data_IF_226083012584
#
_entry.id   IF_226083012584
#
_cell.length_a   1.000
_cell.length_b   1.000
_cell.length_c   1.000
_cell.angle_alpha   90.00
_cell.angle_beta   90.00
_cell.angle_gamma   90.00
#
_symmetry.space_group_name_H-M   'P 1'
#
loop_
_entity.id
_entity.type
_entity.pdbx_description
1 polymer ?
#
# COMPACT_ATOMS: atom_id res chain seq x y z
N UNK A 1 -9.19 7.09 -16.17
CA UNK A 1 -7.71 7.40 -15.01
C UNK A 1 -8.72 6.29 -14.05
N UNK A 2 -7.88 5.07 -13.54
CA UNK A 2 -8.16 4.46 -12.41
C UNK A 2 -7.44 4.76 -10.88
N UNK A 3 -7.64 4.92 -9.76
CA UNK A 3 -7.04 5.39 -8.73
C UNK A 3 -7.43 3.85 -7.78
N UNK A 4 -6.67 3.24 -6.41
CA UNK A 4 -6.74 3.29 -5.20
C UNK A 4 -7.43 4.32 -4.45
N UNK A 5 -8.50 3.59 -4.00
CA UNK A 5 -8.85 4.88 -2.83
C UNK A 5 -8.72 4.54 -1.14
N UNK A 6 -7.67 3.60 -1.09
CA UNK A 6 -7.34 3.34 0.14
C UNK A 6 -7.05 4.22 1.27
N UNK A 7 -7.55 4.32 2.25
CA UNK A 7 -6.93 4.70 3.39
C UNK A 7 -6.49 4.65 4.81
N UNK A 8 -5.05 5.27 4.44
CA UNK A 8 -4.09 4.56 5.55
C UNK A 8 -4.27 5.06 6.75
N UNK A 9 -4.07 3.71 7.75
CA UNK A 9 -4.88 4.00 9.35
C UNK A 9 -3.52 4.47 10.17
N UNK A 10 -3.76 4.76 11.31
CA UNK A 10 -2.38 5.20 11.79
C UNK A 10 -2.04 4.11 12.98
N UNK A 11 -1.93 2.94 12.38
CA UNK A 11 -1.33 1.51 12.82
C UNK A 11 -0.34 1.22 13.38
N UNK A 12 1.06 2.39 13.37
CA UNK A 12 1.90 2.13 14.35
C UNK A 12 1.73 2.30 15.68
N UNK A 13 1.93 1.64 16.63
CA UNK A 13 2.02 2.32 18.19
C UNK A 13 3.51 1.82 18.65
N UNK A 14 3.75 1.78 19.85
CA UNK A 14 5.30 1.54 20.31
C UNK A 14 4.54 1.16 22.25
N UNK A 15 5.76 0.39 21.96
CA UNK A 15 5.19 -0.23 23.76
C UNK A 15 6.46 -0.66 24.26
N UNK A 16 6.56 -0.79 25.53
CA UNK A 16 8.06 -1.21 26.32
C UNK A 16 7.30 -2.82 26.34
N UNK A 17 8.87 -3.33 26.24
CA UNK A 17 9.15 -4.87 26.81
C UNK A 17 10.37 -4.81 27.81
N UNK A 18 10.40 -5.45 28.65
CA UNK A 18 11.36 -5.25 29.77
C UNK A 18 12.53 -3.96 29.45
N UNK A 19 11.92 -2.82 29.59
CA UNK A 19 12.42 -1.64 29.70
C UNK A 19 13.02 -1.05 28.44
N UNK A 20 13.44 -1.64 27.39
CA UNK A 20 13.00 -1.35 25.66
C UNK A 20 12.23 -1.30 24.88
N UNK A 21 12.07 0.31 24.04
CA UNK A 21 10.68 0.54 23.25
C UNK A 21 11.04 -0.40 22.45
N UNK A 22 9.44 -0.81 21.52
CA UNK A 22 9.41 -1.54 20.16
C UNK A 22 8.82 -1.26 19.92
N UNK A 23 8.90 -0.76 18.47
CA UNK A 23 7.37 -1.04 17.55
C UNK A 23 6.84 -1.71 16.89
N UNK A 24 5.58 -1.48 16.86
CA UNK A 24 4.07 -2.91 16.09
C UNK A 24 3.67 -2.02 15.19
N UNK A 25 3.48 -2.59 14.26
CA UNK A 25 2.60 -2.00 13.03
C UNK A 25 1.24 -2.90 13.10
N UNK A 26 0.40 -2.62 13.18
CA UNK A 26 -0.64 -3.52 13.34
C UNK A 26 -0.91 -3.76 11.68
N UNK A 27 -1.16 -5.03 11.31
CA UNK A 27 -1.74 -5.34 9.75
C UNK A 27 -2.71 -6.17 9.80
N UNK A 28 -3.34 -7.51 11.00
CA UNK A 28 -4.29 -8.21 10.64
C UNK A 28 -4.98 -8.11 11.95
N UNK A 29 -6.55 -7.72 11.83
CA UNK A 29 -7.10 -7.85 13.10
C UNK A 29 -7.88 -9.56 12.56
N UNK A 30 -7.46 -10.83 14.15
CA UNK A 30 -7.57 -12.21 13.81
C UNK A 30 -9.34 -12.44 14.55
N UNK A 31 -9.11 -11.24 15.90
CA UNK A 31 -10.20 -11.22 16.53
C UNK A 31 -10.14 -9.86 17.16
N UNK A 32 -11.52 -9.65 18.05
CA UNK A 32 -11.41 -8.27 18.50
C UNK A 32 -10.09 -7.78 19.17
N UNK A 33 -9.22 -8.61 20.45
CA UNK A 33 -8.13 -8.38 20.50
C UNK A 33 -7.13 -9.18 20.42
N UNK A 34 -7.38 -9.84 19.49
CA UNK A 34 -5.78 -10.28 18.67
C UNK A 34 -5.53 -10.30 17.25
N UNK A 35 -4.22 -9.46 17.11
CA UNK A 35 -3.61 -9.12 16.14
C UNK A 35 -2.77 -10.05 15.64
N UNK A 36 -2.78 -9.50 14.33
CA UNK A 36 -1.38 -9.54 13.48
C UNK A 36 -0.42 -8.42 13.52
N UNK A 37 0.80 -8.31 14.21
CA UNK A 37 1.59 -7.22 13.45
C UNK A 37 3.15 -7.18 13.17
N UNK A 38 3.41 -6.08 12.56
CA UNK A 38 4.97 -6.45 12.50
C UNK A 38 6.00 -5.64 13.74
N UNK A 39 6.46 -6.77 13.96
CA UNK A 39 7.28 -6.05 15.20
C UNK A 39 9.04 -7.12 15.27
N UNK A 40 9.86 -5.95 15.40
CA UNK A 40 11.04 -6.52 15.37
C UNK A 40 11.82 -7.06 16.63
N UNK A 41 12.78 -7.96 16.56
CA UNK A 41 13.23 -8.58 17.34
C UNK A 41 12.82 -10.21 18.09
N UNK A 42 13.88 -10.54 19.18
CA UNK A 42 13.27 -11.91 19.42
C UNK A 42 12.71 -12.04 20.52
N UNK A 43 11.49 -12.63 20.79
CA UNK A 43 10.42 -12.60 21.78
C UNK A 43 9.99 -13.47 22.11
N UNK A 44 9.99 -14.16 23.76
CA UNK A 44 9.46 -15.34 23.92
C UNK A 44 7.97 -15.29 23.67
N UNK A 45 7.07 -16.28 23.70
CA UNK A 45 5.56 -16.52 24.09
C UNK A 45 5.54 -15.92 25.40
N UNK A 46 4.13 -15.30 25.66
CA UNK A 46 3.81 -15.05 26.86
C UNK A 46 5.01 -14.06 27.57
N UNK A 47 5.37 -13.58 26.88
CA UNK A 47 6.47 -11.98 26.98
C UNK A 47 4.87 -10.82 27.22
N UNK A 48 5.05 -9.60 27.83
CA UNK A 48 4.11 -8.61 28.76
C UNK A 48 4.63 -7.41 27.84
N UNK A 49 3.56 -6.64 26.57
CA UNK A 49 4.34 -5.61 26.46
C UNK A 49 3.32 -4.33 27.08
N UNK A 50 3.54 -3.28 27.19
CA UNK A 50 3.07 -2.33 28.17
C UNK A 50 3.14 -1.12 27.40
N UNK A 51 1.67 -0.06 27.27
CA UNK A 51 1.71 1.31 26.77
C UNK A 51 1.35 2.16 27.44
N UNK A 52 2.83 3.49 27.33
CA UNK A 52 2.96 4.44 27.88
C UNK A 52 1.56 5.13 27.79
N UNK A 53 1.15 5.22 29.66
CA UNK A 53 0.21 6.45 29.94
C UNK A 53 -1.02 6.10 29.02
N UNK A 54 -1.25 4.43 29.33
CA UNK A 54 -2.45 3.73 28.96
C UNK A 54 -2.76 2.15 29.95
N UNK A 55 -3.73 2.03 30.69
CA UNK A 55 -4.17 0.73 30.95
C UNK A 55 -4.05 -0.47 29.89
N UNK A 56 -3.64 -0.49 28.56
CA UNK A 56 -3.69 -1.32 27.64
C UNK A 56 -2.13 -1.97 27.54
N UNK A 57 -2.82 -3.32 27.94
CA UNK A 57 -1.45 -4.15 27.83
C UNK A 57 -1.44 -4.95 26.37
N UNK A 58 -0.38 -6.28 26.26
CA UNK A 58 -0.24 -6.82 25.14
C UNK A 58 0.41 -8.14 25.61
N UNK A 59 -0.23 -9.45 25.22
CA UNK A 59 0.57 -11.18 25.51
C UNK A 59 1.02 -10.66 23.91
N UNK A 60 2.77 -11.47 23.68
CA UNK A 60 2.90 -12.24 22.91
C UNK A 60 3.03 -12.98 22.58
N UNK A 61 1.65 -13.69 21.98
CA UNK A 61 1.00 -15.31 21.67
C UNK A 61 2.53 -16.13 20.83
N UNK A 62 2.92 -16.14 19.66
CA UNK A 62 3.70 -16.74 18.82
C UNK A 62 4.38 -15.30 17.55
N UNK A 63 5.12 -16.16 17.09
CA UNK A 63 5.76 -15.71 15.11
C UNK A 63 5.24 -16.31 14.61
N UNK A 64 4.57 -16.07 13.30
CA UNK A 64 4.43 -16.37 11.86
C UNK A 64 5.59 -16.09 11.09
N UNK A 65 6.92 -16.28 10.58
CA UNK A 65 7.64 -15.35 9.84
C UNK A 65 8.07 -14.05 10.66
N UNK A 66 7.90 -13.60 9.75
CA UNK A 66 8.04 -11.81 9.96
C UNK A 66 6.91 -11.38 10.83
N UNK A 67 5.73 -11.69 11.02
CA UNK A 67 4.40 -11.25 11.90
C UNK A 67 4.52 -11.83 13.26
N UNK A 68 3.90 -11.29 14.16
CA UNK A 68 4.15 -11.61 15.18
C UNK A 68 2.29 -11.29 15.88
N UNK A 69 2.09 -12.26 16.80
CA UNK A 69 0.53 -12.43 17.49
C UNK A 69 0.54 -11.53 18.52
N UNK A 70 -0.16 -10.76 18.43
CA UNK A 70 -0.39 -10.03 19.65
C UNK A 70 -1.89 -10.32 20.40
N UNK A 71 -2.06 -10.78 21.61
CA UNK A 71 -3.24 -10.21 22.33
C UNK A 71 -3.26 -8.77 22.89
N UNK A 72 -4.05 -8.21 23.15
CA UNK A 72 -4.35 -6.87 23.90
C UNK A 72 -5.26 -6.93 24.94
N UNK A 73 -5.48 -6.39 26.04
CA UNK A 73 -6.42 -6.44 27.07
C UNK A 73 -7.66 -6.65 26.72
N UNK A 74 -7.58 -5.64 25.82
CA UNK A 74 -9.30 -4.94 25.68
C UNK A 74 -9.73 -3.98 24.37
N UNK A 75 -10.26 -4.37 23.12
CA UNK A 75 -10.55 -4.12 21.99
C UNK A 75 -10.56 -2.60 22.62
N UNK A 76 -11.41 -1.81 23.24
CA UNK A 76 -12.08 -0.35 23.47
C UNK A 76 -10.67 -0.14 24.03
N UNK A 77 -9.63 -0.43 24.82
CA UNK A 77 -8.64 0.25 25.21
C UNK A 77 -7.02 0.02 23.60
N UNK A 78 -7.55 -1.02 22.85
CA UNK A 78 -6.96 -0.56 21.75
C UNK A 78 -6.83 0.37 20.78
N UNK A 79 -8.23 0.84 20.40
CA UNK A 79 -8.36 1.66 19.59
C UNK A 79 -8.62 2.81 20.20
N UNK A 80 -8.92 3.16 21.71
CA UNK A 80 -8.54 4.47 22.19
C UNK A 80 -7.05 5.07 22.07
N UNK A 81 -6.88 3.65 22.33
CA UNK A 81 -4.65 3.89 22.37
C UNK A 81 -4.39 4.21 20.87
N UNK A 82 -4.81 3.60 19.89
CA UNK A 82 -4.83 4.02 18.28
C UNK A 82 -4.76 5.15 17.96
N UNK A 83 -6.23 6.06 18.50
CA UNK A 83 -6.31 7.54 18.64
C UNK A 83 -6.07 8.62 18.84
N UNK A 84 -5.21 8.14 19.98
CA UNK A 84 -4.53 9.46 20.63
C UNK A 84 -3.14 9.18 20.54
N UNK A 85 -2.56 7.90 20.18
CA UNK A 85 -0.91 7.93 20.00
C UNK A 85 -0.32 7.05 18.88
N UNK A 86 -1.10 6.73 17.74
CA UNK A 86 -1.65 6.06 16.68
C UNK A 86 -0.63 7.11 15.60
N UNK A 87 0.23 6.60 15.11
CA UNK A 87 1.08 6.88 13.91
C UNK A 87 0.94 6.58 12.26
N UNK A 88 1.27 6.95 11.94
CA UNK A 88 1.56 6.67 10.20
C UNK A 88 2.98 5.92 10.21
N UNK A 89 2.34 4.29 9.85
CA UNK A 89 3.40 3.54 9.14
C UNK A 89 4.11 3.58 7.95
N UNK A 90 4.67 4.87 8.03
CA UNK A 90 6.19 5.12 7.02
C UNK A 90 6.79 4.37 6.75
N UNK A 91 6.65 4.08 5.38
CA UNK A 91 7.94 2.71 5.26
C UNK A 91 9.50 3.32 5.62
N UNK A 92 10.39 2.49 5.51
CA UNK A 92 11.48 1.92 6.77
C UNK A 92 12.87 3.69 6.59
N UNK A 93 12.85 3.71 5.25
CA UNK A 93 13.70 5.12 4.66
C UNK A 93 13.11 6.16 4.87
N UNK A 94 11.96 6.69 5.19
CA UNK A 94 11.32 7.51 6.09
C UNK A 94 11.61 7.71 7.56
N UNK A 95 13.12 7.92 7.89
CA UNK A 95 13.23 8.04 9.71
C UNK A 95 12.01 8.65 10.37
N UNK A 96 11.54 8.27 11.56
CA UNK A 96 10.64 9.11 12.51
C UNK A 96 11.25 8.63 13.62
N UNK A 97 11.63 9.76 14.61
CA UNK A 97 11.89 9.61 15.66
C UNK A 97 11.07 9.40 16.83
N UNK A 98 11.03 8.65 17.91
CA UNK A 98 10.03 8.69 18.97
C UNK A 98 9.59 9.64 19.56
N UNK A 99 10.61 10.97 19.48
CA UNK A 99 10.32 12.33 20.07
C UNK A 99 9.83 13.08 19.07
N UNK A 100 9.60 12.56 17.91
CA UNK A 100 9.02 14.06 16.89
C UNK A 100 7.64 14.61 17.40
N UNK A 101 7.79 15.87 16.98
CA UNK A 101 6.93 17.28 17.41
C UNK A 101 5.34 16.60 16.92
N UNK A 102 4.51 16.57 17.79
CA UNK A 102 3.09 16.54 17.30
C UNK A 102 2.90 17.46 15.81
N UNK A 103 3.44 18.57 15.13
CA UNK A 103 3.22 19.24 14.53
C UNK A 103 3.65 18.15 12.96
N UNK A 104 5.07 17.45 13.41
CA UNK A 104 5.77 16.79 12.25
C UNK A 104 4.55 15.16 12.27
N UNK A 105 3.76 14.98 13.32
CA UNK A 105 3.26 13.53 13.74
C UNK A 105 1.57 14.19 12.27
N UNK A 106 1.51 15.18 12.33
CA UNK A 106 0.15 15.92 12.35
C UNK A 106 0.59 16.42 10.39
N UNK A 107 1.72 17.02 10.23
CA UNK A 107 2.42 16.71 8.84
C UNK A 107 2.32 15.61 8.23
N UNK A 108 2.73 14.45 8.93
CA UNK A 108 2.40 12.86 8.72
C UNK A 108 1.33 12.23 8.31
N UNK A 109 0.46 12.86 8.75
CA UNK A 109 -1.18 12.40 8.65
C UNK A 109 -1.79 12.68 7.40
N UNK A 110 -1.18 14.00 7.02
CA UNK A 110 -1.72 14.82 5.64
C UNK A 110 -1.34 14.51 4.47
N UNK A 111 0.09 14.29 4.43
CA UNK A 111 1.03 14.07 3.64
C UNK A 111 1.00 12.20 3.18
N UNK A 112 0.98 11.96 3.71
CA UNK A 112 0.88 10.20 3.90
C UNK A 112 -0.19 9.83 3.20
N UNK A 113 -1.21 10.84 2.92
CA UNK A 113 -2.18 10.06 2.21
C UNK A 113 -2.93 11.00 1.45
N UNK A 114 -3.90 10.03 -0.01
CA UNK A 114 -4.13 10.48 -1.20
C UNK A 114 -5.30 11.95 -0.76
N UNK A 115 -5.77 12.49 -1.75
CA UNK A 115 -6.53 13.73 -1.60
C UNK A 115 -7.85 13.08 -1.73
N UNK A 116 -8.27 11.94 -2.31
CA UNK A 116 -9.14 11.02 -2.26
C UNK A 116 -9.54 9.43 -1.39
N UNK A 117 -8.51 9.59 -0.99
CA UNK A 117 -8.85 8.31 0.30
C UNK A 117 -9.88 8.71 0.80
N UNK A 118 -10.77 7.46 0.55
CA UNK A 118 -12.07 6.95 1.78
C UNK A 118 -12.42 5.86 2.36
N UNK A 119 -11.38 4.68 1.93
CA UNK A 119 -11.81 3.24 2.43
C UNK A 119 -11.08 3.09 3.43
N UNK A 120 -11.15 3.05 4.81
CA UNK A 120 -10.48 2.87 5.99
C UNK A 120 -9.23 1.52 5.65
N UNK A 121 -8.26 1.52 5.80
CA UNK A 121 -7.65 -0.30 6.10
C UNK A 121 -5.93 -0.14 5.57
N UNK A 122 -5.92 0.07 5.32
CA UNK A 122 -4.25 0.07 4.55
C UNK A 122 -3.24 0.71 5.10
N UNK A 123 -2.12 -0.20 5.42
CA UNK A 123 -0.94 0.54 6.31
C UNK A 123 0.08 0.82 5.41
N UNK A 124 -0.52 0.95 3.97
CA UNK A 124 0.65 1.96 3.54
C UNK A 124 -0.07 2.89 2.35
N UNK A 125 0.32 4.10 1.63
CA UNK A 125 -0.75 4.68 0.72
C UNK A 125 -0.08 4.45 -0.36
N UNK A 126 -1.27 4.19 -1.77
CA UNK A 126 -0.89 4.06 -3.16
C UNK A 126 -0.16 5.17 -3.62
N UNK A 127 0.76 5.16 -3.40
CA UNK A 127 2.25 6.19 -3.21
C UNK A 127 2.46 7.06 -4.44
N UNK A 128 1.90 6.74 -5.64
CA UNK A 128 1.55 7.11 -7.22
C UNK A 128 0.26 8.56 -6.52
N UNK A 129 -0.39 8.31 -6.30
CA UNK A 129 -1.61 9.01 -5.75
C UNK A 129 -1.40 10.54 -5.26
N UNK A 130 -0.23 10.14 -4.19
CA UNK A 130 0.26 11.63 -3.68
C UNK A 130 0.40 12.41 -4.89
N UNK A 131 0.98 12.47 -5.64
CA UNK A 131 1.37 13.46 -6.71
C UNK A 131 -0.15 14.35 -7.51
N UNK A 132 -1.31 13.84 -6.76
CA UNK A 132 -2.61 14.79 -7.35
C UNK A 132 -2.58 15.50 -5.88
N UNK A 133 -3.19 16.59 -6.47
CA UNK A 133 -4.17 17.70 -5.63
C UNK A 133 -5.86 18.01 -6.26
N UNK A 134 -6.32 18.04 -5.10
CA UNK A 134 -7.87 18.45 -5.64
C UNK A 134 -8.41 19.05 -6.77
N UNK A 135 -7.36 20.26 -6.91
CA UNK A 135 -7.79 20.99 -7.99
C UNK A 135 -6.95 20.43 -9.09
N UNK A 136 -6.29 19.71 -9.25
CA UNK A 136 -5.68 18.87 -10.75
C UNK A 136 -6.46 17.75 -10.82
N UNK A 137 -7.08 17.14 -9.97
CA UNK A 137 -8.02 16.17 -10.30
C UNK A 137 -9.70 16.99 -10.70
N UNK A 138 -10.04 18.13 -10.71
CA UNK A 138 -10.86 18.78 -10.87
C UNK A 138 -10.70 19.20 -12.28
N UNK A 139 -9.38 19.87 -13.02
CA UNK A 139 -8.76 20.43 -13.82
C UNK A 139 -8.97 18.61 -15.21
N UNK A 140 -8.49 17.59 -14.01
CA UNK A 140 -9.02 15.95 -15.23
C UNK A 140 -9.65 16.09 -15.59
N UNK A 141 -10.88 16.52 -14.81
CA UNK A 141 -12.12 15.46 -15.17
C UNK A 141 -12.90 16.86 -16.58
N UNK A 142 -12.49 17.88 -16.94
CA UNK A 142 -12.64 18.41 -18.49
C UNK A 142 -11.91 17.63 -19.56
N UNK A 143 -10.37 16.71 -19.09
CA UNK A 143 -9.40 16.62 -20.25
C UNK A 143 -9.68 14.72 -20.19
N UNK A 144 -10.11 14.27 -19.74
CA UNK A 144 -10.81 12.41 -19.72
C UNK A 144 -12.03 12.32 -19.65
N UNK A 145 -11.92 11.21 -20.27
CA UNK A 145 -13.34 10.69 -20.30
C UNK A 145 -13.98 10.86 -18.87
N UNK A 146 -12.91 9.96 -17.90
CA UNK A 146 -13.62 9.86 -16.43
C UNK A 146 -12.71 9.22 -15.43
N UNK A 147 -12.59 9.16 -14.36
CA UNK A 147 -12.54 9.16 -13.09
C UNK A 147 -13.26 7.15 -12.86
N UNK A 148 -12.51 6.54 -12.53
CA UNK A 148 -12.96 5.52 -11.45
C UNK A 148 -12.16 4.92 -10.14
N UNK A 149 -12.58 4.06 -8.99
CA UNK A 149 -11.70 3.94 -8.11
C UNK A 149 -11.62 2.47 -7.78
N UNK A 150 -10.98 1.94 -7.19
CA UNK A 150 -11.05 0.45 -6.17
C UNK A 150 -10.24 0.91 -4.76
N UNK A 151 -10.76 -0.09 -4.73
CA UNK A 151 -9.98 -0.19 -3.31
C UNK A 151 -8.64 -1.39 -3.16
N UNK A 152 -7.56 -1.12 -2.89
CA UNK A 152 -6.66 -2.43 -2.44
C UNK A 152 -5.94 -1.56 -1.05
N UNK A 153 -6.47 -2.52 -0.08
CA UNK A 153 -5.63 -2.54 1.14
C UNK A 153 -4.19 -2.76 1.53
N UNK A 154 -3.54 -1.79 1.12
CA UNK A 154 -1.96 -2.06 0.83
C UNK A 154 -1.31 -2.48 2.05
N UNK A 155 -1.04 -3.82 1.54
CA UNK A 155 -0.07 -4.67 2.79
C UNK A 155 1.53 -4.69 2.91
N UNK A 156 2.50 -4.88 4.21
CA UNK A 156 3.71 -4.69 4.20
C UNK A 156 4.51 -5.73 3.26
N UNK A 157 4.13 -6.43 2.72
CA UNK A 157 4.68 -7.26 2.09
C UNK A 157 5.05 -6.47 0.79
N UNK A 158 4.52 -5.02 -0.06
CA UNK A 158 4.84 -4.12 -1.31
C UNK A 158 6.39 -3.66 -0.77
N UNK A 159 6.76 -3.59 0.31
CA UNK A 159 7.89 -2.51 0.71
C UNK A 159 8.85 -3.80 0.69
N UNK A 160 8.73 -5.37 0.45
CA UNK A 160 9.64 -6.48 0.73
C UNK A 160 10.70 -6.44 -0.55
N UNK A 161 12.09 -6.33 -0.28
CA UNK A 161 12.85 -6.81 -1.32
C UNK A 161 12.65 -8.28 -1.79
N UNK A 162 13.10 -8.37 -3.01
CA UNK A 162 13.14 -9.94 -3.67
C UNK A 162 14.30 -10.78 -3.08
N UNK A 163 14.16 -11.47 -1.98
CA UNK A 163 15.45 -12.16 -1.24
C UNK A 163 15.90 -13.38 -2.24
N UNK A 164 15.34 -13.92 -3.35
CA UNK A 164 15.75 -15.26 -3.90
C UNK A 164 16.05 -14.80 -5.25
N UNK A 165 17.12 -15.17 -6.11
CA UNK A 165 17.81 -15.25 -6.91
C UNK A 165 16.96 -15.12 -8.46
N UNK A 166 16.38 -16.24 -8.16
CA UNK A 166 15.74 -16.69 -8.75
C UNK A 166 13.53 -15.58 -8.61
N UNK A 167 13.08 -15.00 -9.33
CA UNK A 167 12.18 -14.27 -8.90
C UNK A 167 11.17 -15.26 -9.21
N UNK A 168 10.81 -16.08 -9.88
CA UNK A 168 9.82 -17.34 -10.29
C UNK A 168 9.24 -17.89 -8.96
N UNK A 169 10.33 -17.97 -7.88
CA UNK A 169 10.17 -18.49 -6.56
C UNK A 169 9.81 -17.47 -5.68
N UNK A 170 9.41 -16.30 -5.89
CA UNK A 170 8.68 -15.26 -4.91
C UNK A 170 7.14 -15.23 -4.71
N UNK A 171 6.85 -15.75 -3.90
CA UNK A 171 5.19 -15.16 -3.51
C UNK A 171 4.67 -13.81 -2.87
N UNK A 172 3.94 -13.83 -3.89
CA UNK A 172 3.00 -12.49 -3.56
C UNK A 172 2.09 -12.48 -2.22
N UNK A 173 2.10 -11.73 -1.21
CA UNK A 173 0.96 -11.90 -0.48
C UNK A 173 -0.04 -11.54 -0.94
N UNK A 174 -0.88 -11.97 -0.45
CA UNK A 174 -2.61 -11.81 -1.20
C UNK A 174 -2.89 -10.25 -0.67
N UNK A 175 -3.65 -9.70 -1.01
CA UNK A 175 -3.99 -7.92 -0.69
C UNK A 175 -5.75 -8.28 -1.17
N UNK A 176 -6.28 -7.91 -0.20
CA UNK A 176 -7.82 -7.77 -0.39
C UNK A 176 -7.92 -6.45 -1.20
N UNK A 177 -9.12 -6.16 -2.32
CA UNK A 177 -9.77 -5.44 -3.09
C UNK A 177 -11.01 -5.36 -3.24
N UNK A 178 -11.46 -4.33 -4.05
CA UNK A 178 -13.00 -4.36 -3.68
C UNK A 178 -13.05 -3.08 -4.83
N UNK A 179 -13.96 -3.08 -6.15
CA UNK A 179 -14.66 -2.50 -6.72
C UNK A 179 -16.07 -2.46 -6.94
N UNK A 180 -16.49 -1.11 -6.52
CA UNK A 180 -17.77 -0.96 -6.83
C UNK A 180 -18.58 -1.31 -8.20
N UNK A 181 -19.91 -1.46 -8.04
CA UNK A 181 -20.44 -1.86 -9.42
C UNK A 181 -20.67 -0.83 -10.40
N UNK A 182 -20.83 0.80 -10.26
CA UNK A 182 -20.32 2.44 -10.50
C UNK A 182 -19.32 2.11 -10.95
N UNK A 183 -18.24 1.71 -10.50
CA UNK A 183 -16.93 2.47 -10.57
C UNK A 183 -15.91 0.84 -11.73
N UNK A 184 -16.72 0.09 -11.66
CA UNK A 184 -16.33 -1.27 -12.64
C UNK A 184 -17.40 -1.41 -14.05
N UNK A 185 -18.66 -0.55 -13.99
CA UNK A 185 -19.03 -0.09 -15.73
C UNK A 185 -18.15 0.99 -16.00
N UNK A 186 -17.96 1.89 -15.41
CA UNK A 186 -16.78 2.49 -15.61
C UNK A 186 -15.97 2.37 -16.44
N UNK A 187 -14.75 1.41 -16.11
CA UNK A 187 -14.02 0.93 -17.13
C UNK A 187 -14.31 0.01 -17.95
N UNK A 188 -15.67 -0.98 -17.74
CA UNK A 188 -15.77 -1.75 -18.99
C UNK A 188 -16.36 -1.12 -20.03
N UNK A 189 -16.77 0.04 -19.72
CA UNK A 189 -17.80 0.51 -20.91
C UNK A 189 -16.62 1.66 -21.36
N UNK A 190 -15.62 2.17 -21.01
CA UNK A 190 -14.70 3.17 -21.45
C UNK A 190 -13.54 1.89 -22.18
N UNK A 191 -13.37 0.39 -21.98
CA UNK A 191 -13.02 -0.55 -22.61
C UNK A 191 -13.44 -0.80 -24.02
N UNK A 192 -14.84 -1.16 -23.78
CA UNK A 192 -16.09 -1.23 -25.05
C UNK A 192 -15.80 0.03 -26.33
N UNK A 193 -15.54 1.04 -25.57
CA UNK A 193 -15.72 2.57 -26.59
C UNK A 193 -14.45 2.86 -27.18
N UNK A 194 -13.24 1.53 -26.98
CA UNK A 194 -12.13 1.37 -27.28
C UNK A 194 -11.03 2.53 -26.61
N UNK A 195 -11.91 3.38 -25.59
CA UNK A 195 -10.62 4.06 -24.66
C UNK A 195 -9.67 3.78 -23.89
N UNK A 196 -8.22 3.75 -23.64
CA UNK A 196 -7.15 3.94 -22.77
C UNK A 196 -7.68 3.54 -21.21
N UNK A 197 -6.92 2.61 -20.99
CA UNK A 197 -7.32 2.81 -19.17
C UNK A 197 -5.63 3.11 -18.26
N UNK A 198 -5.68 4.27 -17.73
CA UNK A 198 -4.76 4.58 -17.05
C UNK A 198 -4.66 4.43 -16.34
N UNK A 199 -3.83 3.21 -15.12
CA UNK A 199 -4.05 3.05 -14.11
C UNK A 199 -2.76 4.17 -13.32
N UNK A 200 -2.91 4.83 -12.28
CA UNK A 200 -2.91 5.37 -11.59
C UNK A 200 -2.08 4.25 -10.01
N UNK A 201 -0.69 3.95 -9.93
CA UNK A 201 -0.25 2.95 -9.22
C UNK A 201 -0.11 1.44 -9.26
N UNK A 202 1.03 1.12 -9.13
CA UNK A 202 0.68 -0.20 -9.38
C UNK A 202 0.32 -1.21 -8.79
N UNK A 203 -0.72 -1.17 -7.94
CA UNK A 203 -1.90 -1.31 -7.06
C UNK A 203 -2.97 -1.37 -7.79
N UNK A 204 -3.13 -0.49 -8.19
CA UNK A 204 -4.42 -0.34 -8.97
C UNK A 204 -4.24 -0.93 -10.26
N UNK A 205 -2.99 -1.28 -10.84
CA UNK A 205 -2.87 -2.33 -12.28
C UNK A 205 -2.69 -3.68 -11.68
N UNK A 206 -2.02 -4.19 -10.84
CA UNK A 206 -2.18 -5.69 -10.07
C UNK A 206 -3.78 -5.84 -10.12
N UNK A 207 -4.81 -5.23 -9.52
CA UNK A 207 -6.05 -5.33 -9.31
C UNK A 207 -6.87 -5.27 -11.06
N UNK A 208 -6.60 -4.44 -11.66
CA UNK A 208 -7.24 -4.53 -12.97
C UNK A 208 -6.50 -5.79 -14.10
N UNK A 209 -4.99 -6.04 -13.70
CA UNK A 209 -4.91 -7.27 -14.38
C UNK A 209 -5.45 -8.63 -13.49
N UNK A 210 -6.03 -8.23 -12.42
CA UNK A 210 -6.54 -9.33 -11.97
C UNK A 210 -7.58 -9.92 -12.56
N UNK A 211 -8.56 -8.97 -12.89
CA UNK A 211 -9.79 -9.20 -13.72
C UNK A 211 -10.05 -9.62 -15.27
N UNK A 212 -11.47 -10.36 -15.13
CA UNK A 212 -12.00 -11.09 -16.48
C UNK A 212 -12.92 -9.76 -17.07
N UNK A 213 -12.53 -9.35 -17.70
CA UNK A 213 -13.69 -8.50 -18.43
C UNK A 213 -14.88 -8.92 -19.12
N UNK A 214 -14.92 -10.06 -19.33
CA UNK A 214 -15.63 -10.70 -19.77
C UNK A 214 -17.38 -11.26 -19.14
N UNK A 215 -17.04 -10.72 -17.79
CA UNK A 215 -18.45 -11.31 -16.97
C UNK A 215 -18.89 -9.62 -17.04
N UNK A 216 -20.19 -9.94 -17.42
CA UNK A 216 -20.76 -8.65 -18.01
C UNK A 216 -22.27 -8.05 -16.64
N UNK A 217 -22.08 -8.66 -15.69
CA UNK A 217 -22.85 -8.52 -14.73
C UNK A 217 -22.16 -8.76 -13.45
N UNK A 218 -22.30 -7.23 -12.59
CA UNK A 218 -21.23 -7.77 -11.85
C UNK A 218 -22.12 -6.34 -10.37
N UNK A 219 -22.71 -7.56 -9.41
CA UNK A 219 -22.39 -7.30 -8.24
C UNK A 219 -21.31 -6.79 -7.91
N UNK A 220 -20.96 -6.00 -6.34
CA UNK A 220 -19.97 -5.35 -5.70
C UNK A 220 -18.98 -6.31 -5.91
N UNK A 221 -17.90 -6.11 -6.96
CA UNK A 221 -16.71 -7.42 -6.57
C UNK A 221 -15.56 -7.24 -5.11
N UNK A 222 -15.87 -8.02 -4.95
CA UNK A 222 -14.35 -8.34 -3.59
C UNK A 222 -13.75 -9.52 -3.71
N UNK A 223 -12.58 -9.41 -3.26
CA UNK A 223 -11.88 -10.57 -3.58
C UNK A 223 -10.19 -10.34 -3.45
N UNK A 224 -9.30 -11.27 -3.51
CA UNK A 224 -8.04 -10.92 -3.15
C UNK A 224 -7.00 -11.44 -4.53
N UNK A 225 -6.32 -10.81 -4.66
CA UNK A 225 -4.98 -10.44 -5.54
C UNK A 225 -3.61 -10.72 -4.82
N UNK A 226 -2.90 -11.81 -5.28
CA UNK A 226 -1.66 -12.19 -5.30
C UNK A 226 -1.16 -12.27 -6.52
N UNK A 227 -1.39 -11.22 -7.45
CA UNK A 227 -0.80 -11.02 -8.85
C UNK A 227 0.25 -10.26 -8.96
N UNK A 228 1.31 -11.38 -9.49
CA UNK A 228 2.72 -11.40 -9.38
C UNK A 228 3.25 -10.99 -11.22
N UNK A 229 2.84 -9.64 -11.44
CA UNK A 229 3.64 -8.85 -12.73
C UNK A 229 5.02 -9.05 -13.10
N UNK A 230 5.62 -9.69 -13.93
CA UNK A 230 7.22 -9.57 -14.14
C UNK A 230 7.22 -9.53 -15.77
N UNK A 231 8.83 -9.38 -16.24
CA UNK A 231 9.09 -9.68 -17.65
C UNK A 231 8.12 -10.96 -18.31
N UNK A 232 7.25 -10.50 -19.54
CA UNK A 232 6.53 -11.30 -20.27
C UNK A 232 5.02 -11.46 -20.25
N UNK A 233 5.04 -10.52 -18.78
CA UNK A 233 3.08 -10.43 -18.74
C UNK A 233 2.21 -9.82 -19.64
N UNK A 234 1.56 -10.41 -19.90
CA UNK A 234 0.09 -9.93 -21.23
C UNK A 234 -0.67 -8.92 -20.74
N UNK A 235 -0.11 -7.39 -20.76
CA UNK A 235 -1.43 -6.66 -20.53
C UNK A 235 -2.34 -6.44 -21.09
N UNK A 236 -3.54 -6.79 -20.15
CA UNK A 236 -5.15 -6.75 -20.63
C UNK A 236 -5.73 -5.79 -20.77
N UNK A 237 -5.23 -4.71 -19.63
CA UNK A 237 -6.67 -4.29 -18.80
C UNK A 237 -5.99 -2.93 -18.54
N UNK A 238 -4.72 -2.54 -18.78
CA UNK A 238 -4.09 -1.58 -18.60
C UNK A 238 -3.46 -0.80 -19.97
N UNK A 239 -3.84 0.05 -20.24
CA UNK A 239 -2.65 0.74 -21.55
C UNK A 239 -2.12 1.75 -21.04
N UNK A 240 -1.79 2.51 -19.76
CA UNK A 240 -1.07 3.63 -19.53
C UNK A 240 -0.79 3.03 -17.85
N UNK A 241 0.29 3.51 -17.35
CA UNK A 241 0.86 3.39 -16.41
C UNK A 241 1.38 4.52 -15.51
N UNK A 242 1.20 5.60 -14.54
CA UNK A 242 1.51 6.79 -13.80
C UNK A 242 2.50 6.01 -12.35
N UNK A 243 3.41 5.87 -11.96
CA UNK A 243 3.60 5.08 -11.05
C UNK A 243 5.04 6.15 -10.50
N UNK A 244 5.70 5.41 -9.31
CA UNK A 244 6.97 6.30 -8.68
C UNK A 244 8.18 5.46 -9.45
N UNK A 245 9.46 6.23 -9.14
CA UNK A 245 10.50 5.19 -8.80
C UNK A 245 10.53 4.71 -7.40
N UNK A 246 10.72 3.19 -8.24
CA UNK A 246 11.24 2.10 -7.27
C UNK A 246 12.52 1.29 -7.00
N UNK A 247 12.58 0.67 -6.15
CA UNK A 247 14.37 -0.01 -5.26
C UNK A 247 14.06 -0.98 -6.50
N UNK A 248 15.38 -0.96 -7.08
CA UNK A 248 16.02 -2.06 -7.43
C UNK A 248 15.97 -3.17 -6.80
N UNK A 249 15.56 -4.72 -7.83
CA UNK A 249 15.34 -6.11 -7.20
C UNK A 249 14.11 -6.17 -6.50
N UNK A 250 12.72 -5.40 -6.68
CA UNK A 250 11.43 -5.16 -5.99
C UNK A 250 10.80 -6.00 -6.96
N UNK A 251 9.43 -6.34 -6.78
CA UNK A 251 8.68 -6.65 -6.80
C UNK A 251 7.57 -5.61 -8.29
N UNK A 252 8.25 -4.25 -7.69
CA UNK A 252 7.81 -3.00 -8.55
C UNK A 252 8.21 -3.14 -9.74
N UNK A 253 9.64 -2.69 -9.22
CA UNK A 253 10.78 -2.72 -10.77
C UNK A 253 10.45 -3.81 -11.55
N UNK A 254 10.25 -4.95 -11.46
CA UNK A 254 9.91 -5.99 -12.55
C UNK A 254 8.60 -5.60 -12.82
N UNK A 255 7.90 -5.37 -12.20
CA UNK A 255 6.35 -4.95 -13.13
C UNK A 255 6.61 -3.34 -13.85
N UNK A 256 7.20 -2.65 -13.41
CA UNK A 256 7.48 -1.70 -14.47
C UNK A 256 8.22 -2.50 -16.05
N UNK A 257 9.08 -3.34 -15.46
CA UNK A 257 10.01 -3.63 -16.61
C UNK A 257 9.35 -4.88 -17.91
N UNK A 258 8.36 -5.04 -16.53
CA UNK A 258 7.01 -5.99 -17.48
C UNK A 258 6.56 -4.99 -18.53
N UNK A 259 6.05 -3.93 -18.58
CA UNK A 259 5.24 -2.59 -18.89
C UNK A 259 6.08 -2.47 -19.96
N UNK A 260 6.95 -1.37 -19.79
CA UNK A 260 7.98 -0.84 -20.58
C UNK A 260 8.95 -1.31 -21.14
N UNK A 261 9.23 -3.05 -20.83
CA UNK A 261 10.34 -3.68 -21.36
C UNK A 261 11.68 -3.41 -20.59
N UNK A 262 12.30 -4.41 -20.43
CA UNK A 262 13.52 -4.12 -19.17
C UNK A 262 14.77 -3.09 -20.21
N UNK A 263 15.12 -2.94 -21.20
CA UNK A 263 15.99 -2.33 -21.95
C UNK A 263 15.44 -0.88 -21.33
N UNK A 264 14.04 -0.54 -21.75
CA UNK A 264 13.34 1.22 -21.66
C UNK A 264 13.53 1.32 -20.32
N UNK A 265 13.24 0.70 -19.30
CA UNK A 265 12.75 0.87 -17.65
C UNK A 265 14.59 0.91 -17.44
N UNK A 266 15.25 0.23 -17.31
CA UNK A 266 16.42 0.36 -16.98
C UNK A 266 17.50 1.72 -17.34
N UNK A 267 17.12 2.30 -19.05
CA UNK A 267 17.67 3.55 -19.37
C UNK A 267 16.59 4.54 -18.66
N UNK A 268 15.36 4.42 -18.91
CA UNK A 268 14.34 5.47 -18.17
C UNK A 268 15.34 5.78 -16.72
N UNK A 269 15.37 4.90 -15.69
CA UNK A 269 15.82 4.66 -14.34
C UNK A 269 17.46 5.01 -14.39
N UNK A 270 18.21 5.30 -15.50
CA UNK A 270 19.66 5.97 -15.40
C UNK A 270 19.32 7.36 -15.66
N UNK A 271 18.49 7.58 -16.49
CA UNK A 271 18.40 9.36 -17.20
C UNK A 271 17.70 9.84 -15.50
N UNK A 272 16.76 9.11 -14.90
CA UNK A 272 16.25 9.86 -13.86
C UNK A 272 17.40 10.12 -12.80
N UNK A 273 18.49 8.97 -12.54
CA UNK A 273 19.45 9.33 -12.13
C UNK A 273 20.72 10.20 -12.11
N UNK A 274 20.92 10.13 -13.31
CA UNK A 274 21.72 11.82 -14.23
C UNK A 274 20.89 12.55 -13.73
N UNK A 275 19.98 12.83 -13.87
CA UNK A 275 18.50 14.11 -13.97
C UNK A 275 18.52 14.54 -12.05
N UNK A 276 19.17 13.79 -11.34
CA UNK A 276 18.48 13.66 -9.88
C UNK A 276 17.08 13.87 -9.29
N UNK A 277 15.98 12.95 -10.27
CA UNK A 277 15.38 12.83 -9.63
C UNK A 277 15.10 12.40 -8.33
N UNK A 278 14.03 12.29 -7.77
CA UNK A 278 13.93 11.86 -6.31
C UNK A 278 13.01 10.21 -6.37
N UNK A 279 13.30 9.54 -5.60
CA UNK A 279 12.73 8.06 -5.88
C UNK A 279 11.99 7.98 -4.99
N UNK A 280 11.55 6.88 -4.33
CA UNK A 280 10.47 6.30 -3.69
C UNK A 280 9.00 7.17 -3.29
N UNK A 281 8.58 7.01 -2.17
CA UNK A 281 7.11 7.39 -1.87
C UNK A 281 7.17 8.83 -2.17
N UNK A 282 7.92 9.31 -1.71
CA UNK A 282 7.67 10.96 -2.00
C UNK A 282 8.90 11.63 -2.63
N UNK A 283 8.87 10.59 -3.75
CA UNK A 283 9.70 11.10 -5.07
C UNK A 283 8.90 11.15 -5.97
N UNK A 284 9.61 11.28 -7.59
CA UNK A 284 9.37 11.96 -8.43
C UNK A 284 8.15 10.63 -8.95
N UNK A 285 7.74 10.88 -10.21
CA UNK A 285 6.87 9.79 -10.96
C UNK A 285 7.34 9.89 -12.25
N UNK A 286 7.26 8.63 -13.03
CA UNK A 286 6.98 8.09 -13.99
C UNK A 286 5.63 8.01 -14.91
N UNK A 287 5.56 8.60 -15.82
CA UNK A 287 4.68 7.82 -16.57
C UNK A 287 4.61 7.20 -17.91
N UNK A 288 4.29 6.15 -18.18
CA UNK A 288 4.68 4.74 -19.32
C UNK A 288 3.47 5.03 -19.99
N UNK A 289 3.55 5.13 -21.63
CA UNK A 289 2.35 5.29 -22.55
C UNK A 289 2.25 4.01 -23.44
#
# INVERSE_FOLDING_TARGET
MVFNNTQVVPAKIFATLKDKTVSLILVQQISPVIWEVLMKGKIKPGAQLSFHNSSLTGTFIKRNAERAVIEFSSQQALEKYLEEHGRMPLPPYINRKLDDTPATLEQDKKRYQTVYASQSGAIAAPTAGLHFTKGQLEKLKCHIHGIAHLTLHVGPGTFKPIRTDDFSKHEMEAEAYRITPKNWNKIVDSKKEGRSILAVGTTSTRVLETQEFKKSIFKTESGWTNCFIVPGWDFKNVDHLLTNFHLPKSTLFLLISAFAGEKMAKNAYNEAIRQKYRFFSYGDAMLLL
#
